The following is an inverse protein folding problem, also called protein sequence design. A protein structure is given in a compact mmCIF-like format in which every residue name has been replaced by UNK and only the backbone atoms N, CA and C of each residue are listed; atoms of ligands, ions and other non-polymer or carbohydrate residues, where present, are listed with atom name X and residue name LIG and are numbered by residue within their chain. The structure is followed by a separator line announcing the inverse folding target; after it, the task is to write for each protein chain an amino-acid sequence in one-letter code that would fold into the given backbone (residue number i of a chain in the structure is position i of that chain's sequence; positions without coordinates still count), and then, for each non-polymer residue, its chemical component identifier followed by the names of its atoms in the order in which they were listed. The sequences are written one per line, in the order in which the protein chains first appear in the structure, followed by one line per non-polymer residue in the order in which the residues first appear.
data_IF_763330151924
#
_entry.id   IF_763330151924
#
_cell.length_a   1.000
_cell.length_b   1.000
_cell.length_c   1.000
_cell.angle_alpha   90.00
_cell.angle_beta   90.00
_cell.angle_gamma   90.00
#
_symmetry.space_group_name_H-M   'P 1'
#
loop_
_entity.id
_entity.type
_entity.pdbx_description
1 polymer ?
#
# COMPACT_ATOMS: atom_id res chain seq x y z
N UNK A 1 32.12 -31.50 -3.56
CA UNK A 1 30.59 -30.63 -2.94
C UNK A 1 29.34 -30.87 -3.79
N UNK A 2 28.24 -31.39 -2.64
CA UNK A 2 27.15 -31.90 -2.85
C UNK A 2 26.44 -31.13 -4.13
N UNK A 3 26.13 -32.13 -5.06
CA UNK A 3 24.73 -31.20 -6.14
C UNK A 3 23.58 -31.63 -5.47
N UNK A 4 22.94 -30.53 -4.84
CA UNK A 4 21.30 -30.21 -4.47
C UNK A 4 20.64 -30.54 -5.63
N UNK A 5 19.72 -31.13 -5.37
CA UNK A 5 18.39 -30.89 -6.14
C UNK A 5 17.66 -30.13 -6.26
N UNK A 6 17.58 -29.20 -7.69
CA UNK A 6 16.54 -27.83 -7.55
C UNK A 6 14.91 -28.72 -7.47
N UNK A 7 14.37 -28.37 -6.99
CA UNK A 7 13.19 -28.98 -6.50
C UNK A 7 12.08 -27.96 -7.28
N UNK A 8 12.27 -28.27 -8.69
CA UNK A 8 11.46 -27.16 -9.83
C UNK A 8 10.09 -27.55 -9.29
N UNK A 9 9.30 -26.57 -8.72
CA UNK A 9 8.02 -26.64 -8.51
C UNK A 9 7.19 -26.89 -9.98
N UNK A 10 6.26 -27.71 -9.94
CA UNK A 10 5.62 -27.96 -11.84
C UNK A 10 4.81 -26.80 -12.12
N UNK A 11 5.38 -26.19 -13.37
CA UNK A 11 4.34 -24.76 -14.06
C UNK A 11 3.09 -25.07 -13.68
N UNK A 12 2.68 -24.52 -12.73
CA UNK A 12 0.70 -24.37 -13.44
C UNK A 12 0.40 -23.44 -14.45
N UNK A 13 -0.51 -23.92 -15.45
CA UNK A 13 -1.11 -23.54 -16.65
C UNK A 13 -2.43 -22.64 -16.27
N UNK A 14 -3.04 -21.44 -16.44
CA UNK A 14 -4.40 -20.87 -16.69
C UNK A 14 -4.80 -20.54 -17.60
N UNK A 15 -5.80 -21.29 -18.32
CA UNK A 15 -6.28 -21.36 -19.62
C UNK A 15 -7.64 -20.35 -19.90
N UNK A 16 -7.86 -20.47 -20.80
CA UNK A 16 -9.02 -19.80 -20.94
C UNK A 16 -9.48 -19.72 -22.59
N UNK A 17 -10.51 -19.63 -23.32
CA UNK A 17 -10.74 -19.09 -24.47
C UNK A 17 -12.03 -17.85 -24.95
N UNK A 18 -12.20 -17.49 -25.79
CA UNK A 18 -13.38 -16.52 -26.61
C UNK A 18 -14.02 -17.57 -27.16
N UNK A 19 -15.32 -17.92 -27.81
CA UNK A 19 -16.09 -18.86 -28.40
C UNK A 19 -15.23 -19.16 -29.74
N UNK A 20 -14.63 -18.68 -30.02
CA UNK A 20 -13.89 -18.85 -31.63
C UNK A 20 -12.44 -19.85 -31.37
N UNK A 21 -12.19 -19.44 -30.18
CA UNK A 21 -10.68 -20.06 -29.26
C UNK A 21 -10.89 -21.41 -28.65
N UNK A 22 -12.22 -21.93 -28.84
CA UNK A 22 -12.77 -23.23 -27.69
C UNK A 22 -11.85 -24.28 -27.85
N UNK A 23 -12.66 -24.61 -29.56
CA UNK A 23 -11.64 -25.98 -30.17
C UNK A 23 -9.84 -26.44 -30.01
N UNK A 24 -9.45 -24.78 -30.08
CA UNK A 24 -7.93 -24.73 -29.83
C UNK A 24 -7.61 -25.03 -28.80
N UNK A 25 -8.01 -24.16 -27.62
CA UNK A 25 -7.57 -24.09 -26.16
C UNK A 25 -7.98 -25.68 -25.77
N UNK A 26 -9.05 -26.13 -25.93
CA UNK A 26 -9.44 -27.70 -26.02
C UNK A 26 -7.83 -28.80 -26.01
N UNK A 27 -8.16 -28.44 -26.98
CA UNK A 27 -6.78 -29.30 -27.62
C UNK A 27 -5.57 -29.43 -27.00
N UNK A 28 -4.97 -28.35 -26.61
CA UNK A 28 -3.53 -27.92 -25.73
C UNK A 28 -3.85 -28.13 -24.75
N UNK A 29 -5.06 -27.78 -23.78
CA UNK A 29 -5.30 -28.14 -22.52
C UNK A 29 -5.19 -29.77 -22.10
N UNK A 30 -5.61 -30.56 -23.75
CA UNK A 30 -5.66 -31.95 -23.17
C UNK A 30 -3.81 -32.34 -23.73
N UNK A 31 -3.23 -31.78 -24.30
CA UNK A 31 -1.79 -31.70 -24.51
C UNK A 31 -0.84 -31.24 -23.01
N UNK A 32 -1.40 -30.07 -22.43
CA UNK A 32 -0.24 -29.78 -21.39
C UNK A 32 -0.71 -30.95 -19.88
N UNK A 33 -1.91 -31.68 -20.27
CA UNK A 33 -2.19 -32.03 -18.88
C UNK A 33 -1.65 -33.77 -19.09
N UNK A 34 -1.59 -34.33 -20.89
CA UNK A 34 -0.31 -34.99 -20.73
C UNK A 34 1.05 -35.11 -20.69
N UNK A 35 1.72 -34.13 -20.59
CA UNK A 35 2.89 -33.65 -19.91
C UNK A 35 3.23 -33.55 -18.73
N UNK A 36 1.72 -33.64 -17.60
CA UNK A 36 1.51 -33.89 -16.39
C UNK A 36 1.95 -31.88 -15.76
N UNK A 37 1.48 -31.25 -16.49
CA UNK A 37 1.21 -29.70 -16.47
C UNK A 37 0.23 -29.91 -15.11
N UNK A 38 0.18 -28.72 -14.40
CA UNK A 38 -0.78 -28.56 -13.48
C UNK A 38 -1.76 -27.26 -14.03
N UNK A 39 -3.19 -27.80 -14.82
CA UNK A 39 -4.11 -26.74 -15.53
C UNK A 39 -5.30 -26.45 -14.62
N UNK A 40 -5.12 -25.17 -14.93
CA UNK A 40 -6.84 -24.74 -14.48
C UNK A 40 -7.73 -23.66 -15.65
N UNK A 41 -8.58 -24.49 -15.69
CA UNK A 41 -9.29 -24.24 -16.98
C UNK A 41 -10.83 -23.10 -16.66
N UNK A 42 -10.43 -21.47 -16.54
CA UNK A 42 -11.49 -20.68 -16.77
C UNK A 42 -12.69 -21.34 -17.76
N UNK A 43 -12.55 -21.71 -18.94
CA UNK A 43 -13.44 -22.28 -19.57
C UNK A 43 -13.74 -21.22 -21.05
N UNK A 44 -15.16 -20.65 -21.25
CA UNK A 44 -15.25 -19.69 -22.57
C UNK A 44 -15.49 -18.81 -22.11
N UNK A 45 -15.29 -17.47 -22.42
CA UNK A 45 -16.26 -16.15 -22.10
C UNK A 45 -15.58 -14.92 -23.11
N UNK A 46 -16.21 -14.07 -22.86
CA UNK A 46 -15.73 -12.80 -23.74
C UNK A 46 -14.55 -12.26 -24.06
N UNK A 47 -13.71 -12.16 -24.79
CA UNK A 47 -12.10 -11.66 -25.03
C UNK A 47 -11.65 -11.24 -24.32
N UNK A 48 -12.36 -10.03 -23.73
CA UNK A 48 -11.90 -8.78 -22.57
C UNK A 48 -11.98 -9.75 -21.21
N UNK A 49 -12.96 -10.45 -20.91
CA UNK A 49 -12.85 -10.81 -19.66
C UNK A 49 -12.13 -11.68 -19.60
N UNK A 50 -11.82 -13.03 -20.13
CA UNK A 50 -11.49 -13.98 -20.15
C UNK A 50 -9.71 -13.67 -20.19
N UNK A 51 -9.29 -12.52 -21.17
CA UNK A 51 -7.90 -11.80 -21.13
C UNK A 51 -7.55 -11.62 -20.01
N UNK A 52 -8.75 -10.46 -19.42
CA UNK A 52 -8.23 -9.92 -18.15
C UNK A 52 -8.12 -11.61 -16.78
N UNK A 53 -8.95 -11.88 -16.42
CA UNK A 53 -9.53 -13.34 -15.80
C UNK A 53 -7.52 -14.07 -15.40
N UNK A 54 -7.16 -14.44 -16.64
CA UNK A 54 -6.02 -15.15 -16.94
C UNK A 54 -4.79 -13.81 -16.29
N UNK A 55 -5.01 -12.99 -16.84
CA UNK A 55 -3.84 -12.09 -16.87
C UNK A 55 -3.79 -11.92 -15.28
N UNK A 56 -4.94 -11.71 -14.57
CA UNK A 56 -4.66 -11.56 -13.14
C UNK A 56 -3.83 -13.10 -12.22
N UNK A 57 -4.73 -14.26 -12.66
CA UNK A 57 -4.12 -15.20 -12.19
C UNK A 57 -2.74 -15.69 -12.12
N UNK A 58 -2.06 -14.82 -13.72
CA UNK A 58 -0.65 -15.20 -14.01
C UNK A 58 -0.16 -14.49 -13.14
N UNK A 59 -0.32 -12.70 -12.91
CA UNK A 59 0.15 -12.04 -12.70
C UNK A 59 0.41 -12.20 -10.59
N UNK A 60 -0.72 -13.35 -9.95
CA UNK A 60 -1.16 -13.50 -8.61
C UNK A 60 0.23 -14.63 -8.44
N UNK A 61 0.21 -15.31 -9.64
CA UNK A 61 1.32 -16.79 -9.05
C UNK A 61 2.75 -16.53 -9.65
N UNK A 62 3.13 -15.89 -10.07
CA UNK A 62 4.43 -15.35 -10.41
C UNK A 62 5.13 -16.26 -11.25
N UNK A 63 6.38 -16.24 -11.23
CA UNK A 63 7.19 -17.40 -11.85
C UNK A 63 6.57 -18.60 -12.13
N UNK A 64 5.87 -18.85 -11.37
CA UNK A 64 5.23 -20.49 -10.98
C UNK A 64 4.27 -20.77 -11.89
N UNK A 65 3.55 -19.68 -12.43
CA UNK A 65 2.05 -19.77 -13.16
C UNK A 65 2.59 -19.15 -14.84
N UNK A 66 1.92 -19.97 -15.49
CA UNK A 66 1.74 -19.37 -16.79
C UNK A 66 0.39 -19.06 -17.52
N UNK A 67 0.27 -18.33 -18.41
CA UNK A 67 -1.28 -18.17 -19.03
C UNK A 67 -0.90 -18.85 -20.85
N UNK A 68 -2.20 -19.28 -20.89
CA UNK A 68 -2.73 -20.13 -22.72
C UNK A 68 -3.92 -19.44 -22.24
N UNK A 69 -4.15 -18.46 -23.84
CA UNK A 69 -5.51 -17.99 -23.77
C UNK A 69 -5.48 -18.28 -25.74
N UNK A 70 -6.68 -18.95 -25.95
CA UNK A 70 -7.40 -18.74 -27.11
C UNK A 70 -8.08 -17.38 -28.36
N UNK A 71 -8.81 -16.96 -28.74
CA UNK A 71 -9.16 -16.50 -29.75
C UNK A 71 -9.21 -16.64 -30.96
N UNK A 72 -10.15 -15.75 -31.70
CA UNK A 72 -10.12 -15.79 -33.15
C UNK A 72 -8.70 -15.70 -33.75
N UNK A 73 -8.18 -14.38 -33.51
CA UNK A 73 -7.13 -14.08 -33.90
C UNK A 73 -5.79 -13.72 -32.76
N UNK A 74 -5.63 -14.78 -31.40
CA UNK A 74 -5.10 -14.64 -30.22
C UNK A 74 -4.96 -13.31 -30.06
N UNK A 75 -5.29 -12.09 -30.90
CA UNK A 75 -4.69 -10.97 -30.64
C UNK A 75 -5.50 -9.79 -29.40
N UNK A 76 -7.21 -10.05 -29.61
CA UNK A 76 -7.78 -9.74 -28.89
C UNK A 76 -7.28 -10.12 -26.97
N UNK A 77 -7.47 -11.05 -26.97
CA UNK A 77 -7.19 -11.63 -25.53
C UNK A 77 -5.70 -11.60 -25.29
N UNK A 78 -5.20 -11.46 -25.53
CA UNK A 78 -3.69 -10.73 -25.63
C UNK A 78 -3.89 -8.82 -25.07
N UNK A 79 -4.69 -8.33 -25.88
CA UNK A 79 -4.56 -6.92 -25.28
C UNK A 79 -5.05 -6.82 -23.96
N UNK A 80 -6.12 -7.61 -23.76
CA UNK A 80 -6.98 -7.12 -22.19
C UNK A 80 -5.69 -8.13 -21.26
N UNK A 81 -5.05 -9.34 -21.58
CA UNK A 81 -4.12 -9.59 -20.76
C UNK A 81 -3.17 -8.56 -20.25
N UNK A 82 -2.87 -8.17 -20.66
CA UNK A 82 -1.44 -6.94 -21.20
C UNK A 82 -2.14 -5.74 -20.30
N UNK A 83 -3.51 -5.48 -20.02
CA UNK A 83 -3.58 -4.42 -18.98
C UNK A 83 -3.55 -4.59 -17.37
N UNK A 84 -3.13 -6.19 -17.38
CA UNK A 84 -3.10 -6.45 -16.33
C UNK A 84 -0.94 -6.51 -15.80
N UNK A 85 -1.03 -5.49 -14.57
CA UNK A 85 0.70 -5.30 -14.58
C UNK A 85 1.19 -6.91 -14.30
N UNK A 86 2.65 -6.82 -14.76
CA UNK A 86 3.19 -8.09 -14.54
C UNK A 86 2.84 -9.23 -15.88
N UNK A 87 1.88 -8.88 -16.47
CA UNK A 87 1.29 -10.10 -17.91
C UNK A 87 2.27 -9.51 -18.71
N UNK A 88 2.84 -10.04 -19.91
CA UNK A 88 3.78 -10.38 -20.48
C UNK A 88 2.85 -11.32 -22.00
N UNK A 89 1.93 -10.87 -22.36
CA UNK A 89 1.13 -11.74 -23.45
C UNK A 89 1.47 -11.46 -24.86
N UNK A 90 1.42 -12.50 -25.54
CA UNK A 90 2.13 -12.74 -26.44
C UNK A 90 1.04 -13.45 -27.90
N UNK A 91 0.36 -12.83 -29.33
CA UNK A 91 -0.05 -13.60 -29.66
C UNK A 91 1.06 -14.30 -30.81
N UNK A 92 1.41 -15.72 -30.88
CA UNK A 92 1.93 -16.34 -31.82
C UNK A 92 1.18 -17.13 -32.68
N UNK A 93 1.69 -17.42 -33.71
CA UNK A 93 1.00 -17.97 -35.22
C UNK A 93 2.09 -18.66 -35.41
N UNK A 94 3.38 -18.86 -35.07
CA UNK A 94 4.46 -19.80 -35.61
C UNK A 94 5.32 -20.35 -34.00
N UNK A 95 5.84 -21.06 -34.07
CA UNK A 95 7.02 -21.61 -32.92
C UNK A 95 8.45 -20.94 -32.60
N UNK A 96 8.25 -20.32 -34.13
CA UNK A 96 9.52 -19.00 -33.90
C UNK A 96 9.41 -17.92 -33.17
N UNK A 97 7.96 -17.57 -33.74
CA UNK A 97 7.44 -16.23 -33.15
C UNK A 97 7.09 -16.49 -31.32
N UNK A 98 6.86 -17.80 -30.73
CA UNK A 98 6.76 -18.34 -29.66
C UNK A 98 8.29 -18.13 -28.74
N UNK A 99 9.43 -18.69 -29.64
CA UNK A 99 11.08 -18.95 -29.06
C UNK A 99 11.33 -17.25 -28.86
N UNK A 100 11.34 -16.25 -30.05
CA UNK A 100 10.93 -14.96 -30.12
C UNK A 100 10.98 -14.26 -28.79
N UNK A 101 9.23 -14.84 -28.52
CA UNK A 101 8.96 -13.65 -27.15
C UNK A 101 9.22 -14.47 -25.81
N UNK A 102 9.27 -15.62 -25.82
CA UNK A 102 10.12 -16.29 -24.74
C UNK A 102 11.28 -15.45 -24.55
N UNK A 103 12.39 -15.41 -25.40
CA UNK A 103 13.80 -15.30 -25.50
C UNK A 103 13.74 -13.56 -25.07
N UNK A 104 13.04 -12.83 -25.76
CA UNK A 104 12.97 -11.10 -26.01
C UNK A 104 12.18 -10.86 -24.75
N UNK A 105 10.82 -10.78 -24.73
CA UNK A 105 9.92 -10.43 -23.76
C UNK A 105 9.49 -11.31 -22.79
N UNK A 106 10.74 -12.10 -22.16
CA UNK A 106 10.06 -13.13 -21.13
C UNK A 106 8.64 -13.33 -21.27
N UNK A 107 8.22 -13.59 -22.08
CA UNK A 107 6.21 -13.97 -21.97
C UNK A 107 5.94 -14.85 -21.25
N UNK A 108 4.55 -14.31 -20.77
CA UNK A 108 4.34 -15.22 -19.55
C UNK A 108 2.72 -15.57 -19.72
N UNK A 109 2.14 -15.28 -20.98
CA UNK A 109 0.86 -15.37 -21.55
C UNK A 109 0.92 -16.11 -23.07
N UNK A 110 0.57 -17.17 -23.00
CA UNK A 110 0.85 -17.32 -24.70
C UNK A 110 -0.67 -17.38 -25.84
N UNK A 111 -0.49 -16.43 -25.76
CA UNK A 111 -1.92 -16.39 -26.89
C UNK A 111 -1.97 -17.04 -28.77
N UNK A 112 -2.93 -17.24 -29.06
CA UNK A 112 -3.11 -18.72 -30.06
C UNK A 112 -4.85 -18.02 -30.51
N UNK A 113 -4.19 -18.10 -32.42
CA UNK A 113 -5.09 -17.61 -33.11
C UNK A 113 -6.20 -19.20 -33.77
N UNK A 114 -7.48 -19.55 -32.97
CA UNK A 114 -8.49 -20.57 -33.45
C UNK A 114 -8.66 -20.36 -35.17
N UNK A 115 -8.54 -19.43 -35.74
CA UNK A 115 -9.08 -18.86 -37.50
C UNK A 115 -7.78 -19.49 -37.94
N UNK A 116 -6.48 -19.29 -37.41
CA UNK A 116 -5.11 -19.13 -38.36
C UNK A 116 -4.94 -20.35 -37.98
N UNK A 117 -4.61 -21.22 -36.65
CA UNK A 117 -3.49 -21.94 -36.32
C UNK A 117 -4.11 -23.54 -36.16
N UNK A 118 -4.13 -24.23 -36.63
CA UNK A 118 -4.21 -25.50 -37.14
C UNK A 118 -3.82 -26.37 -35.59
N UNK A 119 -4.28 -27.08 -34.69
CA UNK A 119 -4.52 -27.91 -33.48
C UNK A 119 -2.66 -28.52 -33.82
N UNK A 120 -1.90 -29.21 -34.20
CA UNK A 120 -0.60 -29.52 -34.75
C UNK A 120 0.53 -28.07 -34.28
N UNK A 121 0.34 -27.31 -35.25
CA UNK A 121 1.13 -26.18 -35.13
C UNK A 121 0.73 -25.56 -33.71
N UNK A 122 -0.21 -25.30 -32.98
CA UNK A 122 -0.58 -24.72 -32.14
C UNK A 122 0.39 -25.47 -30.81
N UNK A 123 -0.06 -27.11 -30.98
CA UNK A 123 1.23 -27.58 -30.55
C UNK A 123 2.88 -27.96 -29.83
N UNK A 124 3.26 -27.18 -31.20
CA UNK A 124 4.38 -26.66 -31.65
C UNK A 124 4.47 -25.94 -31.09
N UNK A 125 4.24 -24.53 -30.89
CA UNK A 125 3.80 -23.12 -31.00
C UNK A 125 3.89 -23.25 -29.00
N UNK A 126 3.27 -24.57 -27.97
CA UNK A 126 2.84 -24.41 -26.62
C UNK A 126 4.05 -24.74 -26.24
N UNK A 127 4.79 -25.87 -27.30
CA UNK A 127 5.56 -26.62 -26.57
C UNK A 127 7.23 -25.53 -26.53
N UNK A 128 7.12 -25.26 -27.81
CA UNK A 128 7.95 -24.00 -27.96
C UNK A 128 8.50 -23.08 -27.03
N UNK A 129 6.70 -22.31 -26.73
CA UNK A 129 7.05 -21.55 -25.71
C UNK A 129 7.16 -21.97 -24.27
N UNK A 130 6.86 -23.37 -23.70
CA UNK A 130 7.48 -23.66 -22.51
C UNK A 130 9.00 -23.79 -22.27
N UNK A 131 9.75 -24.59 -23.20
CA UNK A 131 10.63 -25.33 -23.05
C UNK A 131 11.73 -23.99 -23.64
N UNK A 132 11.66 -22.25 -24.28
CA UNK A 132 12.26 -21.57 -24.60
C UNK A 132 12.64 -20.89 -23.29
N UNK A 133 13.93 -20.40 -22.39
CA UNK A 133 14.24 -19.83 -21.26
C UNK A 133 14.16 -18.32 -21.74
N UNK A 134 14.30 -17.57 -21.01
CA UNK A 134 14.37 -16.04 -21.08
C UNK A 134 16.35 -15.64 -21.90
N UNK A 135 16.29 -14.82 -22.46
CA UNK A 135 17.58 -14.30 -22.96
C UNK A 135 18.29 -15.88 -23.67
N UNK A 136 17.95 -16.79 -24.36
CA UNK A 136 17.95 -17.93 -25.21
C UNK A 136 18.22 -17.57 -26.47
N UNK A 137 19.16 -18.59 -26.99
CA UNK A 137 19.23 -18.35 -28.60
C UNK A 137 17.81 -18.80 -29.24
N UNK A 138 17.57 -17.87 -30.29
CA UNK A 138 16.58 -17.58 -31.12
C UNK A 138 16.22 -17.22 -32.33
N UNK A 139 15.02 -17.24 -33.05
CA UNK A 139 15.44 -16.58 -35.00
C UNK A 139 16.30 -15.32 -34.71
N UNK A 140 15.56 -14.45 -34.04
CA UNK A 140 16.04 -12.92 -34.06
C UNK A 140 17.46 -12.97 -33.60
N UNK A 141 18.19 -13.74 -32.57
CA UNK A 141 19.45 -13.34 -32.57
C UNK A 141 20.09 -14.56 -33.23
N UNK A 142 19.39 -14.63 -35.33
CA UNK A 142 19.96 -16.06 -36.02
C UNK A 142 20.35 -17.17 -34.65
N UNK A 143 19.61 -17.19 -34.02
CA UNK A 143 20.24 -18.87 -33.22
C UNK A 143 21.79 -18.83 -32.64
N UNK A 144 21.82 -17.35 -32.61
CA UNK A 144 23.17 -17.42 -31.27
C UNK A 144 22.58 -17.10 -30.35
N UNK A 145 24.03 -17.11 -29.19
CA UNK A 145 23.84 -16.67 -27.75
C UNK A 145 23.87 -14.89 -27.97
N UNK A 146 23.32 -14.10 -27.59
CA UNK A 146 23.07 -12.63 -27.54
C UNK A 146 24.70 -12.26 -27.06
N UNK A 147 25.00 -11.54 -27.64
CA UNK A 147 26.30 -10.12 -27.19
C UNK A 147 26.02 -9.48 -25.78
N UNK A 148 26.84 -9.98 -25.01
CA UNK A 148 26.79 -9.29 -23.65
C UNK A 148 26.07 -7.98 -23.32
N UNK A 149 26.20 -6.87 -24.22
CA UNK A 149 25.39 -5.39 -24.43
C UNK A 149 24.11 -5.94 -24.47
N UNK A 150 23.62 -6.73 -25.19
CA UNK A 150 21.85 -7.18 -25.70
C UNK A 150 21.61 -7.90 -24.43
N UNK A 151 21.88 -8.88 -23.82
CA UNK A 151 21.71 -9.37 -22.41
C UNK A 151 21.83 -8.32 -21.40
N UNK A 152 22.78 -7.86 -21.17
CA UNK A 152 22.64 -6.63 -20.19
C UNK A 152 21.30 -5.71 -20.34
N UNK A 153 20.66 -5.40 -21.97
CA UNK A 153 19.89 -4.97 -22.24
C UNK A 153 18.41 -5.45 -21.38
N UNK A 154 18.54 -6.78 -22.10
CA UNK A 154 17.50 -7.49 -21.66
C UNK A 154 17.02 -7.86 -20.31
N UNK A 155 18.46 -7.85 -19.23
CA UNK A 155 18.26 -8.21 -17.96
C UNK A 155 17.50 -6.56 -17.66
N UNK A 156 17.85 -5.49 -17.68
CA UNK A 156 17.32 -4.10 -17.49
C UNK A 156 16.14 -3.80 -18.24
N UNK A 157 15.27 -4.69 -19.35
CA UNK A 157 14.17 -4.91 -19.87
C UNK A 157 12.99 -4.93 -18.75
N UNK A 158 13.30 -5.83 -18.05
CA UNK A 158 12.27 -6.65 -17.35
C UNK A 158 11.50 -5.80 -16.03
N UNK A 159 12.68 -5.49 -15.34
CA UNK A 159 12.39 -4.68 -14.21
C UNK A 159 11.65 -3.02 -14.73
N UNK A 160 12.61 -2.76 -15.86
CA UNK A 160 11.28 -1.54 -16.40
C UNK A 160 10.71 -1.81 -17.10
N UNK A 161 10.19 -2.93 -17.69
CA UNK A 161 8.80 -3.01 -18.37
C UNK A 161 7.52 -2.79 -16.92
N UNK A 162 8.23 -3.75 -15.89
CA UNK A 162 6.98 -3.60 -14.83
C UNK A 162 6.97 -2.21 -13.73
N UNK A 163 7.44 -1.36 -14.71
CA UNK A 163 7.40 0.39 -14.08
C UNK A 163 6.14 0.70 -14.92
N UNK A 164 6.27 0.35 -16.28
CA UNK A 164 5.29 1.01 -17.28
C UNK A 164 3.68 1.06 -16.74
N UNK A 165 2.92 2.62 -17.02
CA UNK A 165 1.67 1.67 -16.08
C UNK A 165 1.57 1.74 -15.04
N UNK A 166 2.40 1.96 -14.11
CA UNK A 166 2.38 2.34 -12.74
C UNK A 166 2.88 4.01 -12.98
N UNK A 167 1.40 4.82 -12.83
CA UNK A 167 1.93 6.13 -11.70
C UNK A 167 3.24 5.88 -11.03
N UNK A 168 3.83 7.06 -10.72
CA UNK A 168 5.31 6.76 -9.62
C UNK A 168 4.39 6.90 -8.59
N UNK A 169 4.65 5.96 -7.79
CA UNK A 169 3.54 6.46 -6.13
C UNK A 169 3.77 7.62 -6.28
N UNK A 170 2.93 8.75 -6.21
CA UNK A 170 1.83 9.46 -5.69
C UNK A 170 2.67 9.69 -4.20
N UNK A 171 3.95 10.76 -4.19
CA UNK A 171 4.74 10.90 -3.19
C UNK A 171 3.19 10.67 -1.90
N UNK A 172 3.99 9.37 -1.23
CA UNK A 172 2.95 8.65 0.25
C UNK A 172 1.93 9.82 0.23
N UNK A 173 0.92 9.72 -0.57
CA UNK A 173 -0.52 10.91 -0.71
C UNK A 173 -0.22 11.55 0.74
N UNK A 174 -0.20 12.60 1.17
CA UNK A 174 0.11 12.78 2.69
C UNK A 174 -1.47 12.34 3.15
N UNK A 175 -1.01 11.56 4.19
CA UNK A 175 -1.85 10.95 5.49
C UNK A 175 -2.96 11.57 5.72
N UNK A 176 -4.43 11.15 4.99
CA UNK A 176 -5.47 12.26 5.51
C UNK A 176 -5.78 12.67 6.86
N UNK A 177 -5.53 12.24 7.81
CA UNK A 177 -5.28 12.31 9.53
C UNK A 177 -4.26 13.56 9.59
N UNK A 178 -3.25 13.27 8.96
CA UNK A 178 -1.77 13.96 8.72
C UNK A 178 -2.64 15.18 8.11
N UNK A 179 -3.47 15.45 6.92
CA UNK A 179 -3.58 16.76 6.52
C UNK A 179 -4.60 17.42 7.25
N UNK A 180 -5.73 16.75 7.98
CA UNK A 180 -6.85 17.12 8.70
C UNK A 180 -5.69 17.57 9.79
N UNK A 181 -4.63 17.01 10.59
CA UNK A 181 -4.29 17.81 11.53
C UNK A 181 -2.99 18.99 11.84
N UNK A 182 -2.29 19.04 10.12
CA UNK A 182 -1.96 20.12 9.65
C UNK A 182 -2.01 21.35 9.49
N UNK A 183 -3.68 21.40 9.26
CA UNK A 183 -4.66 22.20 8.45
C UNK A 183 -6.07 22.78 9.47
N UNK A 184 -5.04 22.14 10.80
CA UNK A 184 -5.95 22.17 12.01
C UNK A 184 -5.83 24.28 12.50
N UNK A 185 -6.70 25.10 12.10
CA UNK A 185 -6.58 26.39 12.97
C UNK A 185 -6.78 26.22 14.34
N UNK A 186 -6.11 26.80 14.85
CA UNK A 186 -6.05 27.43 16.51
C UNK A 186 -6.48 28.44 16.56
N UNK A 187 -7.73 28.59 17.87
CA UNK A 187 -7.67 30.21 18.18
C UNK A 187 -7.65 30.01 19.56
N UNK A 188 -6.70 31.62 20.10
CA UNK A 188 -6.20 32.02 21.30
C UNK A 188 -7.29 31.27 22.34
N UNK A 189 -6.63 31.04 23.49
CA UNK A 189 -7.62 30.96 24.79
C UNK A 189 -7.41 32.28 25.69
N UNK A 190 -8.43 32.96 25.38
CA UNK A 190 -8.54 34.22 26.14
C UNK A 190 -7.92 34.84 27.02
N UNK A 191 -8.72 33.73 28.38
CA UNK A 191 -8.09 33.57 29.66
C UNK A 191 -6.96 33.26 30.16
N UNK A 192 -6.28 32.77 29.06
CA UNK A 192 -5.13 32.09 29.38
C UNK A 192 -3.82 32.47 28.49
N UNK A 193 -3.15 33.33 28.30
CA UNK A 193 -1.96 33.59 27.90
C UNK A 193 -1.03 32.74 27.21
N UNK A 194 -0.44 32.70 26.27
CA UNK A 194 0.16 31.85 25.76
C UNK A 194 -0.52 30.11 24.90
N UNK A 195 -1.93 30.37 25.77
CA UNK A 195 -2.51 29.28 25.31
C UNK A 195 -3.48 29.33 24.06
N UNK A 196 -3.22 28.24 23.37
CA UNK A 196 -4.53 28.23 21.99
C UNK A 196 -5.17 26.66 21.99
N UNK A 197 -6.56 26.96 21.50
CA UNK A 197 -6.90 25.54 21.06
C UNK A 197 -7.88 25.32 19.86
N UNK A 198 -8.09 24.03 19.74
CA UNK A 198 -9.24 23.68 18.44
C UNK A 198 -9.69 22.65 19.32
N UNK A 199 -11.73 22.90 19.04
CA UNK A 199 -12.29 21.56 19.86
C UNK A 199 -12.50 20.85 18.33
N UNK A 200 -12.56 19.52 18.36
CA UNK A 200 -11.97 18.04 17.51
C UNK A 200 -13.55 17.75 17.68
N UNK A 201 -13.85 17.97 18.46
CA UNK A 201 -15.49 17.53 19.03
C UNK A 201 -16.10 17.72 19.93
N UNK A 202 -17.79 17.89 19.65
CA UNK A 202 -18.56 19.00 20.43
C UNK A 202 -19.04 17.87 21.29
N UNK A 203 -19.41 16.90 21.57
CA UNK A 203 -20.18 15.35 22.37
C UNK A 203 -19.69 14.03 22.40
N UNK A 204 -18.96 13.65 23.35
CA UNK A 204 -18.23 14.75 24.69
C UNK A 204 -17.62 15.29 23.85
N UNK A 205 -17.19 16.69 24.71
CA UNK A 205 -16.28 17.83 24.03
C UNK A 205 -14.78 17.15 24.00
N UNK A 206 -14.15 17.67 23.11
CA UNK A 206 -12.60 16.68 22.62
C UNK A 206 -12.08 18.03 22.41
N UNK A 207 -10.84 18.88 22.61
CA UNK A 207 -9.87 19.69 22.19
C UNK A 207 -8.44 18.82 22.06
N UNK A 208 -7.58 19.94 20.94
CA UNK A 208 -6.07 19.84 21.00
C UNK A 208 -6.32 21.01 21.84
N UNK A 209 -4.85 21.06 22.61
CA UNK A 209 -4.40 22.10 23.54
C UNK A 209 -3.65 22.56 23.21
N UNK A 210 -2.42 23.86 23.14
CA UNK A 210 -0.95 24.17 22.85
C UNK A 210 -0.72 25.50 23.75
N UNK A 211 0.22 25.31 24.50
CA UNK A 211 0.55 26.36 25.34
C UNK A 211 2.28 26.52 24.83
N UNK A 212 2.91 27.59 24.75
CA UNK A 212 3.84 27.93 24.68
C UNK A 212 5.03 27.62 25.93
N UNK A 213 6.44 27.24 26.02
CA UNK A 213 6.86 27.20 27.10
C UNK A 213 7.37 27.89 28.08
N UNK A 214 6.97 28.11 29.05
CA UNK A 214 7.05 29.46 30.15
C UNK A 214 5.34 29.83 30.68
N UNK A 215 4.66 29.26 29.82
CA UNK A 215 3.31 30.04 30.18
C UNK A 215 2.98 28.99 31.63
N UNK A 216 1.73 29.86 32.13
CA UNK A 216 1.05 29.59 33.41
C UNK A 216 -0.24 29.49 33.39
N UNK A 217 -1.05 28.22 33.44
CA UNK A 217 -2.51 28.44 34.02
C UNK A 217 -2.31 28.84 35.69
N UNK A 218 -3.26 30.09 36.26
CA UNK A 218 -3.24 30.00 37.42
C UNK A 218 -4.30 28.89 37.96
N UNK A 219 -4.27 29.06 39.24
CA UNK A 219 -5.29 28.30 40.01
C UNK A 219 -6.62 28.08 39.37
N UNK A 220 -7.12 27.12 38.96
CA UNK A 220 -8.41 27.42 38.32
C UNK A 220 -9.28 26.15 38.63
N UNK A 221 -10.51 25.81 38.52
CA UNK A 221 -11.06 24.79 38.52
C UNK A 221 -12.52 24.58 37.22
N UNK A 222 -12.93 23.79 36.55
CA UNK A 222 -14.47 22.81 35.68
C UNK A 222 -15.17 22.32 36.88
N UNK A 223 -16.31 22.62 35.83
CA UNK A 223 -17.60 22.25 36.08
C UNK A 223 -17.76 20.59 36.59
N UNK A 224 -16.76 20.41 34.89
CA UNK A 224 -16.55 18.66 34.82
C UNK A 224 -15.31 17.96 34.62
N UNK A 225 -15.40 16.91 35.71
CA UNK A 225 -13.88 16.35 35.17
C UNK A 225 -13.20 16.30 33.43
N UNK A 226 -12.41 16.42 33.56
CA UNK A 226 -11.53 16.28 32.30
C UNK A 226 -10.77 15.05 32.34
N UNK A 227 -10.25 14.19 31.17
CA UNK A 227 -9.34 13.82 31.22
C UNK A 227 -8.65 14.41 30.35
N UNK A 228 -6.29 14.69 31.06
CA UNK A 228 -5.69 14.87 29.80
C UNK A 228 -4.64 13.91 29.17
N UNK A 229 -4.35 13.99 28.08
CA UNK A 229 -3.00 13.39 27.55
C UNK A 229 -2.15 14.22 26.73
N UNK A 230 -1.00 13.60 27.24
CA UNK A 230 0.20 15.06 26.91
C UNK A 230 0.64 14.18 25.37
N UNK A 231 0.77 14.80 24.61
CA UNK A 231 1.04 14.05 22.84
C UNK A 231 2.39 14.88 22.95
N UNK A 232 2.79 15.77 22.92
CA UNK A 232 3.97 16.33 23.09
C UNK A 232 4.42 17.00 24.04
N UNK A 233 5.42 17.59 24.68
CA UNK A 233 5.71 18.46 25.65
C UNK A 233 5.94 18.52 27.16
N UNK A 234 6.32 19.12 27.97
CA UNK A 234 6.24 18.82 29.16
C UNK A 234 5.16 20.01 30.14
N UNK A 235 5.15 19.19 31.19
CA UNK A 235 4.19 20.70 32.11
C UNK A 235 3.91 19.50 34.07
N UNK A 236 3.80 20.72 34.44
CA UNK A 236 3.13 20.55 35.65
C UNK A 236 1.85 20.92 36.30
N UNK A 237 1.72 20.00 36.65
CA UNK A 237 -0.13 19.87 37.11
C UNK A 237 0.76 20.19 38.78
N UNK A 238 -0.12 21.11 39.53
CA UNK A 238 -0.65 20.88 40.76
C UNK A 238 -1.97 20.98 41.23
N UNK A 239 -2.37 19.44 41.37
CA UNK A 239 -3.56 19.80 41.63
C UNK A 239 -3.43 20.39 43.44
N UNK A 240 -3.96 21.27 43.81
CA UNK A 240 -4.30 22.51 45.72
C UNK A 240 -5.30 21.53 46.07
N UNK A 241 -6.53 21.51 45.43
CA UNK A 241 -7.66 20.04 46.45
C UNK A 241 -6.89 18.91 47.24
N UNK A 242 -6.05 18.22 46.52
CA UNK A 242 -4.84 17.26 47.05
C UNK A 242 -3.82 17.47 47.69
N UNK A 243 -3.34 18.20 47.03
CA UNK A 243 -2.09 18.71 47.41
C UNK A 243 -0.81 17.69 46.52
N UNK A 244 -1.06 17.62 45.62
CA UNK A 244 -0.39 16.35 44.99
C UNK A 244 0.22 17.13 43.44
N UNK A 245 2.02 16.72 43.08
CA UNK A 245 1.98 17.19 42.21
C UNK A 245 2.40 15.65 40.49
N UNK A 246 2.15 16.62 39.55
CA UNK A 246 2.37 15.84 38.88
C UNK A 246 3.24 16.91 37.70
N UNK A 247 4.21 15.53 37.33
CA UNK A 247 5.34 16.46 36.37
C UNK A 247 4.65 15.48 34.90
N UNK A 248 3.93 15.67 34.12
CA UNK A 248 3.49 14.89 32.88
C UNK A 248 4.49 15.18 31.37
N UNK A 249 4.79 14.27 30.40
CA UNK A 249 5.84 13.87 29.64
C UNK A 249 5.30 13.23 28.55
N UNK A 250 5.41 13.72 26.90
CA UNK A 250 5.06 12.73 26.18
C UNK A 250 4.88 11.38 26.37
N UNK A 251 3.27 11.27 26.47
CA UNK A 251 2.39 10.19 26.01
C UNK A 251 1.88 9.88 27.86
N UNK A 252 2.16 10.95 28.66
CA UNK A 252 1.38 10.88 30.04
C UNK A 252 -0.02 10.98 29.75
N UNK A 253 -0.56 10.55 30.92
CA UNK A 253 -2.23 10.74 30.92
C UNK A 253 -2.62 11.38 32.81
N UNK A 254 -3.27 11.94 32.92
CA UNK A 254 -4.01 12.96 34.05
C UNK A 254 -5.45 12.93 33.93
N UNK A 255 -6.27 12.32 35.22
CA UNK A 255 -7.63 12.96 35.17
C UNK A 255 -7.93 14.09 36.19
N UNK A 256 -8.15 14.97 36.29
CA UNK A 256 -8.81 15.80 37.04
C UNK A 256 -9.98 15.62 37.57
N UNK A 257 -10.66 15.36 38.78
CA UNK A 257 -12.16 15.80 39.35
C UNK A 257 -12.96 16.43 38.99
N UNK A 258 -14.25 16.78 38.77
CA UNK A 258 -14.44 18.14 38.57
C UNK A 258 -14.66 19.06 40.09
N UNK A 259 -14.63 20.41 39.97
CA UNK A 259 -14.41 21.15 41.14
C UNK A 259 -12.63 21.03 41.83
N UNK A 260 -12.08 19.82 41.49
CA UNK A 260 -10.36 19.92 41.93
C UNK A 260 -9.46 21.47 41.32
N UNK A 261 -9.08 22.37 41.75
CA UNK A 261 -8.40 23.28 41.88
C UNK A 261 -7.09 22.79 41.54
N UNK A 262 -6.94 22.88 40.37
CA UNK A 262 -5.50 22.80 39.74
C UNK A 262 -4.81 23.92 39.21
N UNK A 263 -3.33 24.36 39.28
CA UNK A 263 -2.21 25.03 38.79
C UNK A 263 -1.53 24.37 37.97
N UNK A 264 -1.04 25.00 36.56
CA UNK A 264 -0.05 24.31 35.83
C UNK A 264 0.98 25.31 35.18
N UNK A 265 2.39 24.27 34.78
CA UNK A 265 3.45 25.52 34.54
C UNK A 265 3.33 24.46 33.06
N UNK A 266 3.95 25.14 32.22
CA UNK A 266 4.78 24.93 30.47
C UNK A 266 6.70 24.67 30.92
N UNK A 267 6.32 23.64 30.61
CA UNK A 267 7.97 23.85 30.91
C UNK A 267 8.76 23.39 29.57
N UNK A 268 8.09 23.17 28.72
CA UNK A 268 8.40 23.10 27.14
C UNK A 268 6.87 23.59 26.25
N UNK A 269 7.42 23.75 24.89
CA UNK A 269 5.68 24.11 24.30
C UNK A 269 5.15 22.64 23.98
N UNK A 270 4.36 22.56 24.74
CA UNK A 270 3.40 21.43 25.10
C UNK A 270 2.21 21.79 24.41
N UNK A 271 1.65 20.19 23.87
CA UNK A 271 0.26 20.01 23.05
C UNK A 271 -0.21 18.58 23.40
N UNK A 272 -1.36 18.98 23.97
CA UNK A 272 -2.19 17.89 25.01
C UNK A 272 -3.86 17.57 24.16
N UNK A 273 -3.81 16.74 24.36
CA UNK A 273 -5.69 16.51 24.19
C UNK A 273 -6.45 16.43 25.71
N UNK A 274 -7.67 17.42 25.61
CA UNK A 274 -8.24 17.48 26.91
C UNK A 274 -9.73 16.74 26.22
N UNK A 275 -10.21 16.07 27.15
CA UNK A 275 -11.93 15.63 26.79
C UNK A 275 -12.65 15.50 28.44
N UNK A 276 -14.06 16.39 27.81
CA UNK A 276 -14.69 16.34 29.20
C UNK A 276 -16.13 16.59 29.01
N UNK A 277 -17.29 16.21 29.42
CA UNK A 277 -18.65 16.55 28.96
C UNK A 277 -19.37 17.64 29.42
N UNK A 278 -20.31 17.99 28.06
CA UNK A 278 -20.49 19.33 28.79
C UNK A 278 -19.90 20.78 27.80
N UNK A 279 -20.52 22.25 28.28
CA UNK A 279 -19.32 22.84 27.68
C UNK A 279 -18.35 23.54 28.27
N UNK A 280 -17.61 24.28 27.48
CA UNK A 280 -16.29 24.62 28.17
C UNK A 280 -16.68 25.54 29.36
N UNK A 281 -15.94 25.17 30.59
CA UNK A 281 -15.87 26.47 31.20
C UNK A 281 -14.31 26.37 32.28
N UNK A 282 -13.97 27.67 32.70
CA UNK A 282 -13.05 27.58 33.50
C UNK A 282 -13.11 28.80 34.37
N UNK A 283 -13.15 28.45 35.89
CA UNK A 283 -13.28 29.49 37.13
C UNK A 283 -12.23 29.92 37.55
N UNK A 284 -11.69 30.83 37.21
CA UNK A 284 -10.07 31.26 38.11
C UNK A 284 -10.45 31.21 39.97
N UNK A 285 -9.54 30.46 40.09
CA UNK A 285 -9.90 31.21 41.93
C UNK A 285 -8.13 31.51 41.99
N UNK A 286 -7.32 32.31 41.21
CA UNK A 286 -5.83 33.13 41.32
C UNK A 286 -5.83 33.73 40.08
N UNK A 287 -5.36 34.87 40.31
CA UNK A 287 -4.60 36.01 39.14
C UNK A 287 -3.27 35.29 38.67
N UNK A 288 -2.81 35.83 37.08
CA UNK A 288 -1.95 35.08 36.84
C UNK A 288 -0.22 35.58 37.52
N UNK A 289 -0.33 36.99 37.91
CA UNK A 289 0.78 37.54 39.22
C UNK A 289 0.99 36.69 40.56
N UNK A 290 -0.04 36.65 40.95
CA UNK A 290 -0.13 35.44 42.13
C UNK A 290 0.41 33.91 41.79
N UNK A 291 -0.27 33.52 40.88
CA UNK A 291 0.10 32.33 40.01
C UNK A 291 1.74 32.48 39.64
N UNK A 292 2.25 33.19 38.91
CA UNK A 292 3.68 33.52 39.07
C UNK A 292 4.48 33.47 40.05
N UNK A 293 3.95 34.67 40.84
CA UNK A 293 5.00 34.48 42.26
C UNK A 293 4.71 32.97 43.27
N UNK A 294 3.56 32.09 43.05
CA UNK A 294 3.70 31.21 43.90
C UNK A 294 5.01 29.94 42.75
N UNK A 295 4.58 29.68 41.77
CA UNK A 295 6.03 29.18 41.14
C UNK A 295 6.73 29.21 41.01
N UNK A 296 7.61 30.47 41.48
CA UNK A 296 8.73 30.93 41.85
C UNK A 296 9.23 30.76 43.15
N UNK A 297 7.91 30.86 43.92
CA UNK A 297 8.52 30.37 45.47
C UNK A 297 9.04 28.65 46.02
N UNK A 298 8.36 27.75 44.74
CA UNK A 298 8.58 26.16 44.42
C UNK A 298 9.73 26.04 43.52
N UNK A 299 9.97 27.02 42.73
CA UNK A 299 11.03 26.59 42.01
C UNK A 299 12.78 27.00 43.10
N UNK A 300 12.57 27.61 44.12
CA UNK A 300 13.47 28.12 44.42
C UNK A 300 14.25 27.16 46.03
#
# INVERSE_FOLDING_TARGET
MADQPTTTQPLKFITGADPNGCTLKDALVSHLRSLNYQVEDLGVGPYYSIGEQIGRKVAAGGDTTRGLVACGTGVGVQIFANKIPGVYAAACLTADEAKNTRSINNANVLAVSGMSTPPDTAIEIVDTFINTPFKSPCPASGNKEWDPEVEDFLNKSVPEMAKIGKSEPESEGECPICCLAKNREFVPVEIMPGGMMKIVRESPTAAIIRFEAGSVEPAHHHSFGHDLFVIKGKKTVWNLSKKEKYDLSDGDYLYTPAGDIHRVKYLEDTEFFLKWDGPWDIVLDEDLESAKAAIAKEDS
#
